data_IF_867499290556
#
_entry.id   IF_867499290556
#
_cell.length_a   1.000
_cell.length_b   1.000
_cell.length_c   1.000
_cell.angle_alpha   90.00
_cell.angle_beta   90.00
_cell.angle_gamma   90.00
#
_symmetry.space_group_name_H-M   'P 1'
#
loop_
_entity.id
_entity.type
_entity.pdbx_description
1 polymer ?
#
# COMPACT_ATOMS: atom_id res chain seq x y z
N UNK A 1 -0.04 -4.83 -16.99
CA UNK A 1 -1.87 -4.93 -16.04
C UNK A 1 -2.57 -5.75 -16.81
N UNK A 2 -3.32 -6.24 -15.85
CA UNK A 2 -4.23 -7.11 -16.14
C UNK A 2 -4.25 -8.89 -15.02
N UNK A 3 -3.06 -8.81 -14.88
CA UNK A 3 -2.11 -10.06 -14.12
C UNK A 3 -2.57 -10.65 -13.16
N UNK A 4 -3.84 -10.32 -12.30
CA UNK A 4 -3.76 -10.63 -10.82
C UNK A 4 -3.56 -10.19 -9.50
N UNK A 5 -2.57 -8.82 -9.78
CA UNK A 5 -2.15 -8.14 -8.54
C UNK A 5 -2.81 -8.03 -7.61
N UNK A 6 -3.63 -7.40 -7.92
CA UNK A 6 -5.15 -6.64 -6.79
C UNK A 6 -5.28 -7.96 -6.04
N UNK A 7 -5.44 -9.20 -7.10
CA UNK A 7 -6.22 -10.56 -5.80
C UNK A 7 -4.73 -10.59 -5.07
N UNK A 8 -3.66 -10.76 -5.24
CA UNK A 8 -2.82 -11.02 -4.39
C UNK A 8 -2.60 -10.02 -3.21
N UNK A 9 -2.68 -8.85 -3.63
CA UNK A 9 -2.96 -7.66 -2.41
C UNK A 9 -4.24 -8.10 -1.58
N UNK A 10 -5.53 -8.31 -2.05
CA UNK A 10 -6.19 -8.64 -1.70
C UNK A 10 -6.79 -9.87 -1.13
N UNK A 11 -6.22 -10.99 -0.85
CA UNK A 11 -5.64 -12.13 -0.12
C UNK A 11 -4.70 -11.69 1.00
N UNK A 12 -3.67 -11.20 0.98
CA UNK A 12 -3.28 -10.58 2.01
C UNK A 12 -3.67 -9.61 3.14
N UNK A 13 -4.72 -9.08 2.72
CA UNK A 13 -5.43 -7.39 3.55
C UNK A 13 -6.52 -8.94 4.30
N UNK A 14 -7.08 -10.03 3.68
CA UNK A 14 -7.92 -10.98 3.93
C UNK A 14 -6.78 -11.39 4.85
N UNK A 15 -5.93 -12.23 4.84
CA UNK A 15 -4.74 -13.10 6.05
C UNK A 15 -4.82 -12.04 6.69
N UNK A 16 -4.47 -10.79 7.12
CA UNK A 16 -3.98 -9.58 8.03
C UNK A 16 -5.65 -9.23 8.41
N UNK A 17 -6.83 -9.55 7.73
CA UNK A 17 -7.62 -9.29 8.62
C UNK A 17 -8.35 -9.97 9.53
N UNK A 18 -7.63 -11.41 9.39
CA UNK A 18 -8.50 -12.61 9.68
C UNK A 18 -7.53 -13.22 11.37
N UNK A 19 -6.65 -12.15 10.86
CA UNK A 19 -5.84 -12.31 12.49
C UNK A 19 -5.99 -11.60 13.73
N UNK A 20 -7.05 -10.77 13.49
CA UNK A 20 -7.36 -9.74 14.52
C UNK A 20 -7.05 -8.84 14.92
N UNK A 21 -5.88 -8.09 14.20
CA UNK A 21 -4.84 -7.00 14.82
C UNK A 21 -5.45 -5.79 15.43
N UNK A 22 -4.71 -5.63 16.15
CA UNK A 22 -5.57 -4.21 16.74
C UNK A 22 -5.28 -2.87 15.64
N UNK A 23 -4.28 -3.40 14.52
CA UNK A 23 -3.94 -2.40 13.58
C UNK A 23 -4.49 -2.18 12.03
N UNK A 24 -4.65 -1.04 11.53
CA UNK A 24 -5.33 -0.62 10.59
C UNK A 24 -4.10 -1.47 8.97
N UNK A 25 -4.90 -1.77 7.81
CA UNK A 25 -4.45 -2.07 6.70
C UNK A 25 -4.52 -0.84 6.06
N UNK A 26 -3.35 0.08 5.14
CA UNK A 26 -3.61 0.85 4.97
C UNK A 26 -3.30 0.64 3.00
N UNK A 27 -4.34 0.71 2.14
CA UNK A 27 -3.58 1.22 0.53
C UNK A 27 -3.94 2.21 0.27
N UNK A 28 -2.41 2.32 -0.82
CA UNK A 28 -2.20 3.27 -1.32
C UNK A 28 -2.12 3.58 -3.08
N UNK A 29 -2.85 5.02 -3.10
CA UNK A 29 -3.19 4.69 -4.69
C UNK A 29 -3.02 6.21 -5.51
N UNK A 30 -2.32 6.49 -6.18
CA UNK A 30 -1.71 7.78 -6.67
C UNK A 30 -2.98 8.41 -7.00
N UNK A 31 -3.69 8.25 -7.47
CA UNK A 31 -4.95 8.82 -7.86
C UNK A 31 -6.36 8.79 -7.20
N UNK A 32 -7.05 9.55 -6.83
CA UNK A 32 -8.39 9.49 -6.30
C UNK A 32 -9.95 8.31 -7.12
N UNK A 33 -9.58 8.77 -8.32
CA UNK A 33 -10.09 7.75 -9.31
C UNK A 33 -9.76 5.92 -8.96
N UNK A 34 -7.57 6.09 -8.74
CA UNK A 34 -7.83 4.65 -8.46
C UNK A 34 -7.81 4.43 -7.22
N UNK A 35 -8.40 4.96 -6.26
CA UNK A 35 -8.46 4.97 -5.01
C UNK A 35 -10.05 4.61 -4.03
N UNK A 36 -11.09 5.15 -5.69
CA UNK A 36 -12.12 4.65 -5.60
C UNK A 36 -12.23 2.95 -6.59
N UNK A 37 -11.71 2.67 -7.27
CA UNK A 37 -11.60 1.32 -7.84
C UNK A 37 -11.10 0.53 -6.95
N UNK A 38 -9.90 0.84 -6.26
CA UNK A 38 -9.25 -0.11 -5.49
C UNK A 38 -10.36 -0.25 -3.81
N UNK A 39 -11.15 0.66 -3.74
CA UNK A 39 -11.94 0.53 -2.52
C UNK A 39 -12.65 -0.45 -2.93
N UNK A 40 -13.80 -0.26 -4.15
CA UNK A 40 -14.58 -1.32 -4.68
C UNK A 40 -14.08 -2.46 -4.50
N UNK A 41 -12.65 -3.10 -5.25
CA UNK A 41 -12.58 -4.49 -5.50
C UNK A 41 -12.36 -4.48 -3.75
N UNK A 42 -11.98 -3.77 -3.26
CA UNK A 42 -11.35 -4.42 -2.04
C UNK A 42 -12.75 -4.55 -1.22
N UNK A 43 -13.58 -4.12 -1.34
CA UNK A 43 -14.89 -3.99 -0.54
C UNK A 43 -15.74 -5.56 -0.94
N UNK A 44 -15.48 -5.44 -2.40
CA UNK A 44 -16.23 -7.28 -3.34
C UNK A 44 -15.65 -7.74 -2.54
N UNK A 45 -14.57 -7.94 -2.20
CA UNK A 45 -13.59 -9.35 -2.28
C UNK A 45 -13.57 -9.12 -0.31
N UNK A 46 -13.38 -8.99 0.28
CA UNK A 46 -13.08 -8.41 1.99
C UNK A 46 -14.43 -8.48 2.52
N UNK A 47 -15.02 -9.68 3.66
CA UNK A 47 -16.02 -8.78 4.93
C UNK A 47 -15.87 -8.03 5.73
N UNK A 48 -15.22 -6.92 4.93
CA UNK A 48 -14.69 -5.71 6.19
C UNK A 48 -14.50 -4.28 6.16
N UNK A 49 -14.89 -3.62 6.99
CA UNK A 49 -14.86 -2.18 6.88
C UNK A 49 -14.00 -1.55 6.28
N UNK A 50 -14.40 -1.09 4.66
CA UNK A 50 -13.14 -0.10 4.70
C UNK A 50 -14.02 0.87 4.11
N UNK A 51 -12.79 2.06 4.76
CA UNK A 51 -13.03 3.05 4.64
C UNK A 51 -12.17 3.70 3.00
N UNK A 52 -12.62 4.80 2.59
CA UNK A 52 -12.33 6.10 1.68
C UNK A 52 -12.28 7.37 1.94
N UNK A 53 -10.93 7.57 2.18
CA UNK A 53 -10.27 8.86 1.93
C UNK A 53 -9.57 9.53 0.69
N UNK A 54 -9.90 10.20 0.20
CA UNK A 54 -9.62 11.17 -0.65
C UNK A 54 -9.14 12.47 -0.91
N UNK A 55 -8.21 13.25 -1.33
CA UNK A 55 -8.73 15.12 -1.59
C UNK A 55 -9.78 15.32 -1.68
N UNK A 56 -10.06 14.37 -3.28
CA UNK A 56 -11.06 15.41 -3.91
C UNK A 56 -12.86 15.38 -3.10
N UNK A 57 -12.81 14.13 -1.90
CA UNK A 57 -13.85 14.04 -1.59
C UNK A 57 -13.91 14.77 0.42
N UNK A 58 -12.93 15.37 0.78
CA UNK A 58 -12.95 16.21 1.67
C UNK A 58 -11.76 17.07 2.33
N UNK A 59 -10.95 18.03 1.24
CA UNK A 59 -10.13 19.00 1.37
C UNK A 59 -10.19 19.87 2.90
N UNK A 60 -11.53 19.80 3.43
CA UNK A 60 -11.71 20.52 4.45
C UNK A 60 -11.51 19.69 5.83
N UNK A 61 -12.31 18.52 5.75
CA UNK A 61 -13.03 17.64 7.11
C UNK A 61 -11.64 16.51 7.78
N UNK A 62 -10.70 17.12 7.00
CA UNK A 62 -9.23 16.22 8.07
C UNK A 62 -8.51 16.63 8.87
N UNK A 63 -9.28 17.70 9.20
CA UNK A 63 -8.34 19.03 10.58
C UNK A 63 -9.11 18.49 11.12
N UNK A 64 -9.37 17.50 11.58
CA UNK A 64 -10.63 17.38 12.97
C UNK A 64 -10.22 15.70 13.55
N UNK A 65 -9.11 15.98 14.50
CA UNK A 65 -8.49 14.73 15.04
C UNK A 65 -9.57 13.83 15.80
N UNK A 66 -10.63 13.99 16.09
CA UNK A 66 -12.08 13.40 16.65
C UNK A 66 -12.82 12.51 15.46
N UNK A 67 -12.69 12.79 13.92
CA UNK A 67 -13.09 12.83 12.85
C UNK A 67 -12.19 11.42 12.52
N UNK A 68 -10.97 11.95 12.52
CA UNK A 68 -9.71 10.77 12.07
C UNK A 68 -10.02 9.82 13.76
N UNK A 69 -10.20 10.03 14.72
CA UNK A 69 -10.42 8.86 15.75
C UNK A 69 -11.47 7.82 15.23
N UNK A 70 -13.21 8.42 14.99
CA UNK A 70 -13.81 7.64 14.20
C UNK A 70 -13.54 7.12 13.10
N UNK A 71 -13.19 6.99 12.24
CA UNK A 71 -13.00 6.78 11.29
C UNK A 71 -12.00 5.52 11.22
N UNK A 72 -11.20 6.24 11.94
CA UNK A 72 -10.07 4.88 12.33
C UNK A 72 -10.88 3.62 13.17
N UNK A 73 -11.38 3.92 13.94
CA UNK A 73 -12.29 3.10 15.12
C UNK A 73 -13.37 1.90 14.29
N UNK A 74 -14.07 2.58 13.40
CA UNK A 74 -15.38 2.01 12.41
C UNK A 74 -14.69 0.77 11.43
N UNK A 75 -13.35 1.60 10.82
CA UNK A 75 -12.85 0.43 9.43
C UNK A 75 -11.45 -0.41 9.76
N UNK A 76 -11.28 -1.19 9.01
CA UNK A 76 -10.36 -2.26 9.11
C UNK A 76 -9.05 -1.59 8.43
N UNK A 77 -9.84 -1.39 6.86
CA UNK A 77 -8.76 -1.31 5.89
C UNK A 77 -9.03 0.35 5.41
N UNK A 78 -8.12 0.97 5.46
CA UNK A 78 -7.97 2.64 4.73
C UNK A 78 -7.34 2.58 3.28
N UNK A 79 -8.10 3.01 2.49
CA UNK A 79 -7.79 3.49 1.34
C UNK A 79 -7.85 5.00 0.73
N UNK A 80 -6.28 5.16 0.31
CA UNK A 80 -6.17 7.14 0.68
C UNK A 80 -5.17 6.95 -0.95
N UNK A 81 -5.22 8.57 -1.12
CA UNK A 81 -3.83 8.72 -1.74
C UNK A 81 -2.53 8.83 -0.87
N UNK A 82 -1.55 9.43 -1.29
CA UNK A 82 -0.40 9.36 -0.38
C UNK A 82 -0.48 10.33 0.37
N UNK A 83 -0.78 11.75 -0.09
CA UNK A 83 -0.70 13.30 0.46
C UNK A 83 -1.50 12.89 1.44
N UNK A 84 -2.89 12.67 1.84
CA UNK A 84 -3.64 12.28 2.49
C UNK A 84 -2.59 11.42 3.81
N UNK A 85 -2.45 10.24 3.55
CA UNK A 85 -1.73 9.80 5.05
C UNK A 85 -0.33 10.61 5.49
N UNK A 86 0.00 10.93 4.78
CA UNK A 86 1.46 11.86 4.93
C UNK A 86 1.08 12.62 5.79
N UNK A 87 -0.35 13.88 5.59
CA UNK A 87 -0.69 14.88 6.33
C UNK A 87 -1.47 14.55 7.40
N UNK A 88 -2.32 13.31 7.82
CA UNK A 88 -2.47 12.77 8.70
C UNK A 88 -1.22 12.24 9.73
N UNK A 89 0.06 11.78 9.01
CA UNK A 89 1.01 11.11 10.12
C UNK A 89 1.83 12.72 10.34
N UNK A 90 1.76 13.84 9.82
CA UNK A 90 2.36 15.08 9.89
C UNK A 90 1.99 15.33 11.30
N UNK A 91 0.05 15.67 11.43
CA UNK A 91 -0.58 16.55 11.92
C UNK A 91 -0.94 15.15 13.38
N UNK A 92 0.00 14.44 13.49
CA UNK A 92 -0.17 13.16 14.50
C UNK A 92 -1.48 12.57 14.68
N UNK A 93 -2.20 12.89 13.83
CA UNK A 93 -3.59 12.06 13.84
C UNK A 93 -3.26 10.33 13.74
N UNK A 94 -1.98 10.11 13.20
CA UNK A 94 -1.97 8.97 13.09
C UNK A 94 -0.62 8.40 13.22
N UNK A 95 -0.15 7.32 14.07
CA UNK A 95 0.71 7.26 14.36
C UNK A 95 1.45 5.82 13.79
N UNK A 96 1.85 5.89 12.66
CA UNK A 96 2.66 4.87 12.03
C UNK A 96 2.77 3.19 12.63
N UNK A 97 3.98 3.29 13.72
CA UNK A 97 4.39 2.20 14.58
C UNK A 97 3.04 1.78 15.21
N UNK A 98 1.77 2.01 15.73
CA UNK A 98 1.28 2.19 16.77
C UNK A 98 -0.33 1.10 15.99
N UNK A 99 -0.57 2.50 14.81
CA UNK A 99 -2.49 2.17 14.28
C UNK A 99 -1.92 1.14 13.14
N UNK A 100 -0.87 1.78 12.36
CA UNK A 100 -0.94 0.73 10.88
C UNK A 100 0.26 -0.87 10.56
N UNK A 101 -0.25 -1.57 10.39
CA UNK A 101 0.16 -2.95 10.50
C UNK A 101 0.59 -3.12 8.79
N UNK A 102 0.06 -2.93 8.07
CA UNK A 102 0.10 -2.86 6.46
C UNK A 102 0.25 -1.73 5.94
N UNK A 103 0.93 -1.52 4.85
CA UNK A 103 0.93 -0.73 4.03
C UNK A 103 0.80 -1.09 2.29
N UNK A 104 0.32 -1.47 1.68
CA UNK A 104 0.09 -1.95 0.03
C UNK A 104 0.67 -0.23 -0.50
N UNK A 105 0.99 -0.12 -1.82
CA UNK A 105 1.43 0.83 -2.27
C UNK A 105 1.40 0.28 -3.60
N UNK A 106 -0.01 0.90 -4.26
CA UNK A 106 -0.34 0.81 -5.77
C UNK A 106 0.44 1.68 -6.85
N UNK A 107 1.01 1.59 -7.72
CA UNK A 107 1.85 1.89 -8.72
C UNK A 107 3.03 2.43 -8.10
N UNK A 108 3.56 1.67 -7.13
CA UNK A 108 5.04 1.77 -6.20
C UNK A 108 5.57 2.82 -7.27
N UNK A 109 6.03 2.02 -8.47
CA UNK A 109 6.83 2.83 -9.25
C UNK A 109 6.69 4.57 -9.18
N UNK A 110 6.18 5.32 -8.09
CA UNK A 110 6.39 6.73 -7.90
C UNK A 110 7.03 7.12 -6.57
N UNK A 111 7.30 5.37 -5.92
CA UNK A 111 8.05 6.30 -4.51
C UNK A 111 9.20 6.87 -4.80
N UNK A 112 9.77 7.98 -5.98
CA UNK A 112 11.00 7.88 -6.12
C UNK A 112 11.16 9.60 -5.44
N UNK A 113 12.19 10.35 -5.42
CA UNK A 113 12.50 12.05 -4.99
C UNK A 113 11.28 12.43 -4.01
N UNK A 114 11.25 13.45 -4.41
CA UNK A 114 9.64 13.65 -3.10
C UNK A 114 8.54 13.56 -3.35
N UNK A 115 8.27 12.49 -4.05
CA UNK A 115 7.16 12.05 -4.01
C UNK A 115 6.54 11.85 -2.70
N UNK A 116 4.78 11.67 -2.42
CA UNK A 116 4.49 11.53 -1.14
C UNK A 116 4.50 10.40 -0.95
N UNK A 117 4.70 9.14 -1.79
CA UNK A 117 5.15 7.84 -1.31
C UNK A 117 6.46 7.71 -0.60
N UNK A 118 7.60 8.18 -1.28
CA UNK A 118 8.88 8.43 -0.81
C UNK A 118 9.20 8.74 0.70
N UNK A 119 8.17 10.22 0.83
CA UNK A 119 8.35 10.98 2.12
C UNK A 119 7.61 9.99 3.06
N UNK A 120 6.70 9.18 2.91
CA UNK A 120 5.70 8.28 4.12
C UNK A 120 6.92 7.50 4.54
N UNK A 121 7.85 6.75 3.58
CA UNK A 121 8.92 5.66 3.83
C UNK A 121 10.13 6.55 5.11
N UNK A 122 10.82 7.76 4.46
CA UNK A 122 11.68 8.33 4.87
C UNK A 122 11.74 9.02 6.28
N UNK A 123 10.08 9.70 6.47
CA UNK A 123 9.78 10.58 7.62
C UNK A 123 9.43 9.82 8.54
N UNK A 124 8.60 8.63 8.26
CA UNK A 124 7.97 8.20 9.10
C UNK A 124 8.50 6.59 9.48
N UNK A 125 8.47 5.87 8.64
CA UNK A 125 8.79 4.13 8.57
C UNK A 125 10.15 3.74 8.74
N UNK A 126 11.08 4.53 8.19
CA UNK A 126 12.44 4.19 8.33
C UNK A 126 12.83 4.48 9.99
N UNK A 127 11.89 5.23 10.45
CA UNK A 127 12.92 5.62 11.85
C UNK A 127 11.86 4.50 12.82
N UNK A 128 11.39 4.27 12.59
CA UNK A 128 10.42 2.35 13.27
C UNK A 128 11.79 1.49 13.34
N UNK A 129 11.62 0.69 14.28
CA UNK A 129 12.47 -0.54 14.43
C UNK A 129 11.99 -1.45 13.59
N UNK A 130 12.82 -2.32 13.26
CA UNK A 130 12.38 -3.30 12.07
C UNK A 130 11.71 -4.53 13.00
N UNK A 131 11.15 -5.18 12.16
CA UNK A 131 10.11 -6.37 12.61
C UNK A 131 10.90 -7.92 12.73
N UNK A 132 11.41 -7.64 14.27
CA UNK A 132 12.00 -9.09 13.88
C UNK A 132 10.93 -10.54 13.81
N UNK A 133 10.95 -11.29 12.74
CA UNK A 133 10.36 -12.32 12.25
C UNK A 133 9.83 -13.44 13.70
N UNK A 134 11.14 -13.61 14.44
CA UNK A 134 10.72 -14.66 15.41
C UNK A 134 10.26 -14.38 16.40
N UNK A 135 9.51 -13.38 16.43
CA UNK A 135 8.50 -12.65 17.32
C UNK A 135 7.17 -12.67 16.40
N UNK A 136 7.00 -13.02 16.14
CA UNK A 136 5.31 -12.95 15.17
C UNK A 136 4.59 -14.08 15.33
N UNK A 137 4.64 -14.66 16.53
CA UNK A 137 3.44 -15.08 17.39
C UNK A 137 3.62 -14.63 18.93
N UNK A 138 3.82 -14.02 19.50
CA UNK A 138 3.80 -12.88 21.27
C UNK A 138 2.98 -11.84 20.83
N UNK A 139 1.81 -12.11 21.53
CA UNK A 139 1.45 -11.17 21.61
C UNK A 139 1.53 -9.91 22.73
N UNK A 140 2.66 -8.93 22.53
CA UNK A 140 3.16 -8.50 23.84
C UNK A 140 2.72 -6.81 23.72
N UNK A 141 2.55 -5.76 24.74
CA UNK A 141 2.33 -4.71 24.21
C UNK A 141 3.58 -3.65 24.02
N UNK A 142 4.62 -4.91 24.15
CA UNK A 142 6.02 -4.14 23.55
C UNK A 142 6.35 -3.79 21.92
N UNK A 143 5.16 -4.08 21.21
CA UNK A 143 4.83 -4.30 19.42
C UNK A 143 3.83 -3.30 19.30
N UNK A 144 4.07 -2.32 19.86
CA UNK A 144 3.08 -1.29 19.53
C UNK A 144 3.89 -0.32 18.43
N UNK A 145 5.50 -0.37 18.62
CA UNK A 145 6.10 1.04 18.11
C UNK A 145 6.78 0.42 17.24
N UNK A 146 6.41 -0.57 16.30
CA UNK A 146 6.98 -1.29 15.04
C UNK A 146 6.87 -0.92 13.36
N UNK A 147 8.13 -0.86 12.79
CA UNK A 147 7.25 -1.11 10.97
C UNK A 147 6.18 -1.92 10.89
N UNK A 148 5.36 -1.20 10.10
CA UNK A 148 4.47 -1.70 9.51
C UNK A 148 4.70 -3.11 7.97
N UNK A 149 4.30 -4.05 8.12
CA UNK A 149 4.47 -4.63 6.52
C UNK A 149 4.51 -3.55 5.36
N UNK A 150 5.11 -3.94 4.42
CA UNK A 150 5.10 -2.90 3.39
C UNK A 150 4.81 -4.26 2.06
N UNK A 151 3.65 -3.98 1.32
CA UNK A 151 3.39 -4.69 0.28
C UNK A 151 3.38 -3.52 -1.35
N UNK A 152 3.83 -3.87 -2.40
CA UNK A 152 3.96 -3.05 -3.51
C UNK A 152 3.54 -3.81 -4.85
N UNK A 153 2.71 -3.39 -5.55
CA UNK A 153 1.83 -3.82 -6.43
C UNK A 153 2.39 -2.54 -8.18
N UNK A 154 2.99 -3.15 -8.67
CA UNK A 154 3.79 -2.66 -9.47
C UNK A 154 3.23 -3.84 -11.22
N UNK A 155 2.71 -2.84 -12.37
CA UNK A 155 2.55 -3.39 -13.64
C UNK A 155 3.27 -3.61 -14.63
N UNK A 156 4.36 -2.54 -14.48
CA UNK A 156 5.28 -2.35 -15.20
C UNK A 156 6.32 -1.23 -14.91
N UNK A 157 7.34 -1.80 -14.30
CA UNK A 157 8.83 -0.91 -13.96
C UNK A 157 9.30 -0.20 -15.28
N UNK A 158 8.63 0.41 -15.96
CA UNK A 158 9.50 0.72 -16.99
C UNK A 158 10.19 2.34 -16.81
N UNK A 159 11.22 2.41 -16.51
CA UNK A 159 11.70 3.44 -16.33
C UNK A 159 12.56 4.17 -17.60
N UNK A 160 12.62 5.15 -18.30
CA UNK A 160 13.60 5.39 -19.45
C UNK A 160 14.97 5.43 -18.34
N UNK A 161 16.42 4.92 -19.11
CA UNK A 161 17.56 4.73 -18.17
C UNK A 161 17.65 3.26 -18.15
N UNK A 162 18.53 2.97 -16.80
CA UNK A 162 18.90 2.11 -16.21
C UNK A 162 17.86 1.32 -15.17
N UNK A 163 17.43 0.52 -15.69
CA UNK A 163 16.18 -0.50 -15.25
C UNK A 163 16.71 -1.30 -13.93
N UNK A 164 17.98 -1.98 -13.77
CA UNK A 164 18.17 -2.31 -12.67
C UNK A 164 18.77 -1.02 -11.64
N UNK A 165 18.78 -0.09 -11.73
CA UNK A 165 19.02 1.46 -11.05
C UNK A 165 18.18 1.65 -10.14
N UNK A 166 16.59 2.09 -11.34
CA UNK A 166 15.87 2.22 -10.91
C UNK A 166 14.74 1.07 -9.89
N UNK A 167 15.08 -0.40 -10.23
CA UNK A 167 14.64 -1.11 -9.04
C UNK A 167 15.08 -1.38 -7.89
N UNK A 168 16.70 -0.91 -8.00
CA UNK A 168 17.08 -1.15 -6.62
C UNK A 168 17.09 0.03 -5.86
N UNK A 169 16.88 1.23 -6.34
CA UNK A 169 16.10 2.30 -5.55
C UNK A 169 14.62 1.97 -4.97
N UNK A 170 13.43 1.90 -5.84
CA UNK A 170 12.47 1.38 -5.37
C UNK A 170 12.40 0.48 -4.38
N UNK A 171 13.17 -0.87 -4.28
CA UNK A 171 13.60 -1.89 -2.69
C UNK A 171 13.76 -0.84 -2.19
N UNK A 172 15.07 -0.22 -2.42
CA UNK A 172 15.68 0.49 -1.10
C UNK A 172 14.46 1.52 -0.30
N UNK A 173 13.89 2.54 -1.54
CA UNK A 173 13.37 3.01 -0.48
C UNK A 173 11.81 3.11 -0.10
N UNK A 174 11.24 1.57 -0.28
CA UNK A 174 10.19 1.31 0.25
C UNK A 174 10.37 -0.30 1.08
N UNK A 175 11.06 -0.52 1.39
CA UNK A 175 11.87 -1.66 2.38
C UNK A 175 11.24 -2.96 2.06
N UNK A 176 11.34 -3.23 0.44
CA UNK A 176 10.54 -4.67 -0.60
C UNK A 176 11.66 -4.65 -0.90
N UNK A 177 11.32 -6.01 -1.73
CA UNK A 177 11.99 -6.85 -2.96
C UNK A 177 11.06 -7.29 -4.11
N UNK A 178 11.41 -6.53 -5.24
CA UNK A 178 10.97 -6.97 -6.66
C UNK A 178 10.73 -7.80 -6.90
N UNK A 179 9.58 -8.84 -6.89
CA UNK A 179 9.32 -10.15 -7.18
C UNK A 179 8.69 -10.24 -8.18
N UNK A 180 8.89 -10.89 -9.60
CA UNK A 180 8.15 -11.38 -10.26
C UNK A 180 7.37 -12.63 -10.42
N UNK A 181 6.21 -13.37 -11.28
CA UNK A 181 5.74 -14.39 -11.14
C UNK A 181 6.80 -15.34 -12.74
N UNK A 182 8.08 -16.19 -11.74
CA UNK A 182 8.90 -17.14 -12.77
C UNK A 182 7.69 -18.46 -12.85
N UNK A 183 6.96 -18.57 -12.00
CA UNK A 183 6.67 -20.30 -12.25
C UNK A 183 5.24 -20.34 -12.69
N UNK A 184 4.46 -19.64 -12.67
CA UNK A 184 2.81 -19.52 -13.46
C UNK A 184 2.59 -18.73 -14.57
N UNK A 185 4.44 -18.13 -15.33
CA UNK A 185 4.53 -17.60 -16.58
C UNK A 185 3.51 -17.77 -17.40
N UNK A 186 3.55 -19.06 -17.70
CA UNK A 186 3.26 -19.99 -19.03
C UNK A 186 1.53 -19.60 -19.00
N UNK A 187 0.99 -19.94 -17.82
CA UNK A 187 -0.63 -20.12 -17.43
C UNK A 187 -0.93 -18.50 -17.35
N UNK A 188 -0.42 -17.44 -17.06
CA UNK A 188 -0.94 -16.33 -16.33
C UNK A 188 -0.51 -15.74 -18.31
N UNK A 189 0.33 -15.95 -19.19
CA UNK A 189 0.48 -15.55 -20.41
C UNK A 189 -0.97 -16.08 -21.39
N UNK A 190 -1.47 -17.14 -21.03
CA UNK A 190 -2.56 -17.77 -21.34
C UNK A 190 -3.97 -16.23 -21.35
N UNK A 191 -4.22 -15.76 -20.10
CA UNK A 191 -5.06 -14.55 -19.72
C UNK A 191 -4.68 -13.54 -20.03
N UNK A 192 -3.38 -13.08 -20.59
CA UNK A 192 -3.08 -11.47 -20.56
C UNK A 192 -3.10 -11.65 -21.88
N UNK A 193 -3.92 -10.55 -22.45
CA UNK A 193 -4.20 -10.22 -23.74
C UNK A 193 -2.41 -9.24 -24.26
N UNK A 194 -1.82 -10.33 -24.72
CA UNK A 194 -0.65 -9.21 -25.36
C UNK A 194 -0.64 -8.19 -27.00
N UNK A 195 -0.69 -6.94 -27.01
CA UNK A 195 -0.93 -6.60 -28.06
C UNK A 195 -0.14 -6.66 -29.01
N UNK A 196 -0.27 -7.25 -30.26
CA UNK A 196 0.68 -7.23 -31.82
C UNK A 196 0.58 -5.62 -32.15
N UNK A 197 2.12 -5.90 -32.14
CA UNK A 197 3.01 -4.66 -32.48
C UNK A 197 3.30 -4.67 -34.20
N UNK A 198 2.52 -3.55 -34.70
CA UNK A 198 2.91 -3.99 -36.35
C UNK A 198 3.52 -2.64 -36.71
N UNK A 199 4.52 -2.75 -37.33
CA UNK A 199 5.50 -1.74 -37.78
C UNK A 199 4.91 -1.10 -39.10
N UNK A 200 4.16 0.16 -39.04
CA UNK A 200 3.50 0.43 -40.62
C UNK A 200 4.76 0.72 -40.77
N UNK A 201 5.25 0.31 -41.86
CA UNK A 201 6.60 1.29 -43.21
C UNK A 201 6.09 2.54 -43.90
#
# INVERSE_FOLDING_TARGET
>A
TGSGKTHTAVLHLKHESERKLEKLSWFLAPTAALCEQQCNVTKDALHVSVGLISGALALYQWKDASLWKSVLSAHRVMVSTPQVLLDALRHGYILMGMDIGLIIFDEAHHAVDNDPYNRIMQEYYHKLPPMDPSLTGIVSSQRRMRRPMIMSLIASPIFGGNVDKAFRMIETNLDSVIVSPCQTRSSLAEFVHRPTFKHIV
#
